data_IF_095370875652
#
_entry.id   IF_095370875652
#
_cell.length_a   1.000
_cell.length_b   1.000
_cell.length_c   1.000
_cell.angle_alpha   90.00
_cell.angle_beta   90.00
_cell.angle_gamma   90.00
#
_symmetry.space_group_name_H-M   'P 1'
#
loop_
_entity.id
_entity.type
_entity.pdbx_description
1 polymer ?
#
# COMPACT_ATOMS: atom_id res chain seq x y z
N UNK A 1 18.75 -3.34 -0.53
CA UNK A 1 17.40 -2.93 0.14
C UNK A 1 16.64 -2.58 -0.65
N UNK A 2 15.38 -2.81 -0.42
CA UNK A 2 14.01 -2.59 -0.79
C UNK A 2 12.81 -1.17 -0.53
N UNK A 3 12.36 -1.09 -1.48
CA UNK A 3 11.17 -0.04 -1.09
C UNK A 3 9.64 -0.86 -1.36
N UNK A 4 8.69 -1.09 -0.93
CA UNK A 4 7.49 -1.25 -1.42
C UNK A 4 7.03 -0.25 -2.90
N UNK A 5 6.07 -0.59 -4.06
CA UNK A 5 6.37 -0.07 -5.07
C UNK A 5 4.34 1.04 -4.61
N UNK A 6 4.42 1.37 -4.47
CA UNK A 6 3.47 3.05 -3.89
C UNK A 6 3.02 3.39 -4.87
N UNK A 7 3.77 4.07 -6.17
CA UNK A 7 3.58 5.20 -6.82
C UNK A 7 3.20 3.97 -7.93
N UNK A 8 3.49 2.92 -8.37
CA UNK A 8 3.13 1.82 -9.57
C UNK A 8 2.32 0.94 -8.97
N UNK A 9 1.41 1.35 -7.68
CA UNK A 9 0.24 0.87 -7.48
C UNK A 9 0.21 -0.93 -7.28
N UNK A 10 1.44 -1.22 -7.12
CA UNK A 10 2.19 -2.70 -6.68
C UNK A 10 1.58 -3.15 -5.00
N UNK A 11 1.30 -2.41 -4.08
CA UNK A 11 0.30 -2.34 -2.58
C UNK A 11 -1.05 -2.71 -3.21
N UNK A 12 -1.26 -3.41 -3.55
CA UNK A 12 -2.65 -3.58 -3.85
C UNK A 12 -3.87 -3.53 -2.96
N UNK A 13 -3.43 -3.89 -1.65
CA UNK A 13 -4.13 -3.80 -0.43
C UNK A 13 -4.15 -2.19 -0.05
N UNK A 14 -3.12 -1.81 0.41
CA UNK A 14 -3.22 -0.19 0.69
C UNK A 14 -3.60 0.70 -0.88
N UNK A 15 -3.59 0.59 -1.97
CA UNK A 15 -4.20 0.89 -3.11
C UNK A 15 -5.72 1.32 -2.89
N UNK A 16 -6.43 -0.44 -2.66
CA UNK A 16 -7.94 -0.38 -2.24
C UNK A 16 -8.58 0.59 -1.03
N UNK A 17 -7.45 0.29 0.05
CA UNK A 17 -7.78 1.13 1.02
C UNK A 17 -8.31 2.82 0.51
N UNK A 18 -6.90 3.14 0.06
CA UNK A 18 -6.89 4.97 -0.37
C UNK A 18 -7.77 4.78 -1.43
N UNK A 19 -8.19 4.10 -2.41
CA UNK A 19 -9.26 4.60 -3.37
C UNK A 19 -10.64 4.38 -2.76
N UNK A 20 -10.95 3.63 -1.76
CA UNK A 20 -12.04 3.93 -0.90
C UNK A 20 -12.17 5.00 -0.02
N UNK A 21 -11.39 5.38 0.35
CA UNK A 21 -10.99 6.30 1.66
C UNK A 21 -11.27 7.60 0.39
N UNK A 22 -10.51 8.19 -0.39
CA UNK A 22 -10.56 9.50 -0.96
C UNK A 22 -11.79 9.52 -1.77
N UNK A 23 -12.76 8.30 -2.21
CA UNK A 23 -14.17 8.74 -3.10
C UNK A 23 -14.73 8.86 -1.60
N UNK A 24 -14.48 8.52 -0.25
CA UNK A 24 -15.49 9.13 0.59
C UNK A 24 -15.50 10.43 1.18
N UNK A 25 -13.91 10.90 1.24
CA UNK A 25 -13.59 11.97 1.82
C UNK A 25 -12.04 12.43 0.75
N UNK A 26 -12.17 13.38 -0.35
CA UNK A 26 -11.20 13.57 -1.21
C UNK A 26 -9.96 14.36 -0.69
N UNK A 27 -10.11 14.92 0.64
CA UNK A 27 -9.02 15.93 1.45
C UNK A 27 -7.90 14.41 1.95
N UNK A 28 -8.52 13.08 1.85
CA UNK A 28 -7.73 12.21 2.14
C UNK A 28 -6.21 11.94 1.27
N UNK A 29 -6.63 12.27 0.01
CA UNK A 29 -5.55 12.34 -0.97
C UNK A 29 -3.90 12.59 -0.93
N UNK A 30 -4.30 13.39 0.48
CA UNK A 30 -2.52 14.02 0.54
C UNK A 30 -1.83 12.97 1.81
N UNK A 31 -3.00 12.11 2.11
CA UNK A 31 -2.05 10.93 3.37
C UNK A 31 -1.68 9.33 2.44
N UNK A 32 -2.21 9.59 1.30
CA UNK A 32 -2.09 8.29 0.55
C UNK A 32 -0.49 7.64 0.83
N UNK A 33 0.46 6.80 0.52
CA UNK A 33 1.38 6.43 0.48
C UNK A 33 2.32 6.55 -0.95
N UNK A 34 1.84 6.70 -2.25
CA UNK A 34 1.49 7.64 -3.42
C UNK A 34 2.38 8.48 -3.29
N UNK A 35 1.68 9.64 -2.78
CA UNK A 35 1.99 11.13 -2.54
C UNK A 35 3.10 10.67 -1.61
N UNK A 36 2.83 10.40 -0.34
CA UNK A 36 4.01 10.37 0.85
C UNK A 36 5.34 9.94 0.54
N UNK A 37 5.19 8.62 -0.35
CA UNK A 37 6.77 8.19 -0.77
C UNK A 37 6.89 8.00 -2.24
N UNK A 38 7.01 9.28 -3.00
CA UNK A 38 7.17 9.10 -4.61
C UNK A 38 8.20 8.78 -5.18
N UNK A 39 9.24 8.58 -3.93
CA UNK A 39 10.53 8.00 -4.99
C UNK A 39 10.77 6.41 -4.68
N UNK A 40 9.50 5.70 -4.14
CA UNK A 40 9.13 4.43 -3.89
C UNK A 40 8.65 3.68 -5.45
N UNK A 41 9.90 3.89 -6.22
CA UNK A 41 9.46 3.37 -7.70
C UNK A 41 11.14 2.34 -7.78
N UNK A 42 11.52 2.45 -9.12
CA UNK A 42 12.35 1.64 -9.61
C UNK A 42 13.55 2.48 -9.95
N UNK A 43 13.17 3.39 -10.58
CA UNK A 43 14.17 4.74 -10.75
C UNK A 43 14.72 5.51 -9.78
N UNK A 44 13.44 5.42 -8.77
CA UNK A 44 13.62 6.95 -7.25
C UNK A 44 14.64 5.80 -6.77
N UNK A 45 14.52 4.92 -6.61
CA UNK A 45 15.54 3.48 -5.72
C UNK A 45 16.93 3.70 -6.01
N UNK A 46 16.73 3.40 -7.57
CA UNK A 46 18.33 3.56 -8.21
C UNK A 46 19.01 4.75 -8.03
N UNK A 47 18.30 5.82 -8.27
CA UNK A 47 19.18 7.18 -8.36
C UNK A 47 19.40 7.50 -6.44
N UNK A 48 18.38 6.49 -5.54
CA UNK A 48 19.09 6.68 -4.33
C UNK A 48 20.41 5.73 -3.79
N UNK A 49 20.59 5.16 -4.74
CA UNK A 49 21.38 4.50 -4.48
C UNK A 49 22.81 5.00 -5.07
N UNK A 50 22.60 5.45 -5.98
CA UNK A 50 24.13 6.43 -7.07
C UNK A 50 24.29 7.58 -5.94
N UNK A 51 23.31 8.40 -5.86
CA UNK A 51 23.53 9.46 -5.03
C UNK A 51 24.35 8.94 -3.26
N UNK A 52 23.65 7.65 -3.26
CA UNK A 52 24.79 7.65 -1.59
C UNK A 52 25.86 7.11 -2.20
N UNK A 53 26.65 7.03 -3.44
CA UNK A 53 27.87 6.50 -3.64
C UNK A 53 28.08 5.11 -4.19
N UNK A 54 26.73 4.66 -3.91
CA UNK A 54 26.80 2.86 -4.04
C UNK A 54 27.36 2.63 -5.76
N UNK A 55 27.89 1.42 -5.96
CA UNK A 55 28.35 1.25 -7.16
C UNK A 55 27.50 -0.30 -7.63
N UNK A 56 27.69 -0.45 -8.63
CA UNK A 56 27.33 -2.52 -9.53
C UNK A 56 26.19 -2.40 -8.91
N UNK A 57 24.83 -1.32 -8.90
CA UNK A 57 23.72 -1.41 -8.87
C UNK A 57 23.15 -1.77 -9.60
N UNK A 58 22.43 -2.74 -8.99
CA UNK A 58 21.29 -4.09 -9.88
C UNK A 58 19.93 -3.94 -9.02
N UNK A 59 19.29 -3.74 -10.13
CA UNK A 59 17.37 -3.24 -9.67
C UNK A 59 16.51 -4.77 -10.25
N UNK A 60 15.76 -4.91 -9.25
CA UNK A 60 15.08 -5.81 -9.81
C UNK A 60 13.03 -5.77 -8.90
N UNK A 61 12.87 -6.01 -9.61
CA UNK A 61 10.74 -6.34 -9.16
C UNK A 61 10.86 -7.22 -8.33
N UNK A 62 9.96 -7.47 -7.33
CA UNK A 62 9.76 -8.55 -6.36
C UNK A 62 7.96 -8.19 -6.37
N UNK A 63 7.61 -9.45 -6.88
CA UNK A 63 6.23 -9.66 -6.70
C UNK A 63 5.17 -10.79 -6.12
N UNK A 64 4.67 -10.69 -5.22
CA UNK A 64 4.27 -11.72 -4.32
C UNK A 64 2.25 -11.30 -4.42
N UNK A 65 1.63 -12.78 -4.01
CA UNK A 65 0.46 -12.47 -3.55
C UNK A 65 0.59 -12.18 -1.84
N UNK A 66 -0.49 -11.30 -1.68
CA UNK A 66 -1.19 -10.93 -0.27
C UNK A 66 -2.76 -11.43 -0.29
N UNK A 67 -2.42 -12.44 -0.01
CA UNK A 67 -4.02 -13.43 0.13
C UNK A 67 -4.43 -13.02 1.44
N UNK A 68 -5.00 -12.55 1.96
CA UNK A 68 -6.36 -12.20 2.94
C UNK A 68 -7.22 -13.35 2.76
N UNK A 69 -7.57 -14.18 4.55
CA UNK A 69 -8.34 -15.35 4.71
C UNK A 69 -9.79 -14.92 4.28
N UNK A 70 -10.34 -13.51 4.80
CA UNK A 70 -11.46 -13.05 4.81
C UNK A 70 -11.43 -11.24 4.69
N UNK A 71 -12.72 -11.18 4.67
CA UNK A 71 -12.54 -9.44 5.11
C UNK A 71 -12.19 -8.78 6.20
N UNK A 72 -12.03 -9.75 7.47
CA UNK A 72 -11.59 -9.35 8.74
C UNK A 72 -10.58 -9.34 9.14
N UNK A 73 -10.10 -10.13 8.30
CA UNK A 73 -8.01 -10.41 8.23
C UNK A 73 -7.44 -9.13 7.11
N UNK A 74 -8.43 -9.09 6.05
CA UNK A 74 -7.91 -8.03 5.43
C UNK A 74 -7.90 -6.41 6.18
N UNK A 75 -9.12 -6.49 6.73
CA UNK A 75 -9.77 -5.17 7.90
C UNK A 75 -8.92 -4.70 9.13
N UNK A 76 -8.30 -6.16 9.66
CA UNK A 76 -8.02 -5.52 11.43
C UNK A 76 -7.04 -4.59 10.94
N UNK A 77 -6.19 -5.01 10.23
CA UNK A 77 -4.46 -4.09 10.29
C UNK A 77 -4.60 -2.69 10.46
N UNK A 78 -5.89 -2.09 9.35
CA UNK A 78 -6.37 -0.18 9.59
C UNK A 78 -6.42 -0.15 10.51
N UNK A 79 -7.10 -0.68 11.54
CA UNK A 79 -7.45 -0.53 12.84
C UNK A 79 -6.39 -0.37 14.21
N UNK A 80 -5.26 -0.68 14.06
CA UNK A 80 -4.40 -0.93 14.81
C UNK A 80 -3.74 0.55 15.05
N UNK A 81 -4.23 1.53 14.18
CA UNK A 81 -3.68 3.20 14.18
C UNK A 81 -1.81 3.30 13.49
N UNK A 82 -1.13 2.31 13.40
CA UNK A 82 0.22 2.38 13.10
C UNK A 82 0.66 2.66 11.71
N UNK A 83 0.53 3.81 11.06
CA UNK A 83 1.16 3.94 9.99
C UNK A 83 -0.15 5.28 9.32
N UNK A 84 0.11 5.45 7.77
CA UNK A 84 -0.56 6.27 6.84
C UNK A 84 -2.18 6.26 7.02
N UNK A 85 -2.21 5.01 6.62
CA UNK A 85 -3.75 4.58 6.34
C UNK A 85 -4.64 3.98 7.86
N UNK A 86 -3.97 3.01 9.00
CA UNK A 86 -4.47 3.02 9.62
C UNK A 86 -4.75 4.20 10.70
N UNK A 87 -3.74 5.26 10.84
CA UNK A 87 -4.26 6.39 11.47
C UNK A 87 -5.09 7.46 11.29
N UNK A 88 -5.27 7.27 9.74
CA UNK A 88 -6.25 7.81 9.09
C UNK A 88 -7.67 7.15 9.67
N UNK A 89 -7.57 5.80 9.35
CA UNK A 89 -8.61 4.75 9.64
C UNK A 89 -9.55 5.00 11.36
N UNK A 90 -8.15 5.46 12.17
CA UNK A 90 -8.69 5.73 13.25
C UNK A 90 -8.94 6.95 14.21
N UNK A 91 -8.51 8.33 12.81
CA UNK A 91 -8.85 9.61 13.03
C UNK A 91 -10.46 9.50 12.64
N UNK A 92 -10.94 9.01 11.89
CA UNK A 92 -12.15 9.14 11.25
C UNK A 92 -12.95 8.87 12.37
N UNK A 93 -14.32 9.68 12.73
CA UNK A 93 -15.70 9.25 13.42
C UNK A 93 -16.06 8.14 13.05
N UNK A 94 -16.89 7.26 14.01
CA UNK A 94 -17.25 6.16 14.10
C UNK A 94 -17.98 5.89 12.64
N UNK A 95 -19.16 6.74 12.55
CA UNK A 95 -19.80 6.58 11.37
C UNK A 95 -19.10 6.41 10.00
N UNK A 96 -18.49 7.45 9.46
CA UNK A 96 -17.29 7.33 8.45
C UNK A 96 -16.21 6.11 8.39
N UNK A 97 -16.03 5.71 9.07
CA UNK A 97 -15.11 4.63 9.31
C UNK A 97 -15.92 3.53 9.24
N UNK A 98 -17.08 3.47 9.42
CA UNK A 98 -18.65 2.29 9.23
C UNK A 98 -18.24 2.39 7.24
N UNK A 99 -18.70 3.49 6.90
CA UNK A 99 -18.68 3.79 5.50
C UNK A 99 -17.98 3.30 4.59
N UNK A 100 -16.48 3.45 5.41
CA UNK A 100 -15.13 3.27 4.90
C UNK A 100 -15.39 1.56 4.79
N UNK A 101 -15.63 0.98 6.11
CA UNK A 101 -15.50 -0.42 5.49
C UNK A 101 -16.44 -0.97 5.06
N UNK A 102 -17.83 -0.60 4.82
CA UNK A 102 -18.58 -0.93 4.06
C UNK A 102 -18.00 -1.31 2.44
N UNK A 103 -17.91 0.34 2.43
CA UNK A 103 -17.51 0.32 0.68
C UNK A 103 -16.31 -0.68 0.33
N UNK A 104 -15.51 -1.03 1.46
CA UNK A 104 -14.30 -1.71 0.85
C UNK A 104 -14.83 -3.30 1.06
N UNK A 105 -15.86 -3.15 2.25
CA UNK A 105 -16.40 -4.67 2.10
C UNK A 105 -17.12 -5.20 0.73
N UNK A 106 -17.54 -4.43 -0.21
CA UNK A 106 -17.73 -4.13 -1.08
C UNK A 106 -16.82 -3.84 -2.35
N UNK A 107 -16.41 -3.68 -2.29
CA UNK A 107 -15.14 -3.31 -3.70
C UNK A 107 -14.10 -4.39 -3.63
N UNK A 108 -13.64 -5.00 -2.75
CA UNK A 108 -12.66 -6.18 -3.05
C UNK A 108 -13.51 -7.15 -3.76
N UNK A 109 -11.59 -7.87 -4.46
CA UNK A 109 -11.97 -9.50 -4.91
C UNK A 109 -12.24 -10.05 -3.82
N UNK A 110 -13.28 -11.38 -4.40
CA UNK A 110 -13.23 -12.13 -3.66
C UNK A 110 -13.16 -13.68 -4.33
N UNK A 111 -12.70 -14.79 -3.71
CA UNK A 111 -12.43 -15.86 -4.11
C UNK A 111 -13.62 -16.67 -3.59
N UNK A 112 -13.94 -18.17 -4.67
CA UNK A 112 -15.05 -18.56 -3.96
C UNK A 112 -15.00 -19.39 -2.32
N UNK A 113 -13.70 -19.17 -1.66
CA UNK A 113 -13.86 -19.54 -0.39
C UNK A 113 -13.79 -18.12 0.79
N UNK A 114 -13.75 -17.15 -0.06
CA UNK A 114 -14.17 -16.00 0.49
C UNK A 114 -12.41 -14.77 1.03
N UNK A 115 -12.11 -15.67 0.20
CA UNK A 115 -10.39 -15.02 -0.06
C UNK A 115 -10.92 -13.67 0.06
N UNK A 116 -9.57 -12.93 -0.01
CA UNK A 116 -9.36 -12.06 -1.07
C UNK A 116 -7.90 -11.76 -1.33
N UNK A 117 -7.90 -12.25 -2.71
CA UNK A 117 -6.44 -12.18 -3.49
C UNK A 117 -6.10 -10.97 -4.09
N UNK A 118 -5.04 -10.28 -3.64
CA UNK A 118 -4.34 -8.96 -3.56
C UNK A 118 -2.71 -9.76 -4.21
N UNK A 119 -1.98 -8.25 -4.50
CA UNK A 119 -0.56 -8.53 -5.19
C UNK A 119 0.04 -7.26 -3.92
N UNK A 120 1.11 -7.61 -3.85
CA UNK A 120 2.52 -6.46 -3.50
C UNK A 120 3.24 -6.49 -4.02
N UNK A 121 4.03 -5.51 -4.41
CA UNK A 121 5.46 -5.48 -5.65
C UNK A 121 6.34 -4.38 -4.70
N UNK A 122 7.41 -4.58 -4.86
CA UNK A 122 9.04 -3.71 -4.09
C UNK A 122 9.53 -4.08 -5.48
N UNK A 123 10.23 -2.94 -5.28
CA UNK A 123 11.94 -2.71 -5.67
C UNK A 123 12.67 -2.83 -5.34
N UNK A 124 13.71 -4.05 -5.37
CA UNK A 124 14.99 -4.30 -4.65
C UNK A 124 16.35 -3.72 -5.36
N UNK A 125 17.18 -3.14 -4.70
CA UNK A 125 18.06 -2.83 -5.21
C UNK A 125 19.02 -4.04 -4.73
N UNK A 126 19.92 -4.09 -5.05
CA UNK A 126 21.55 -4.47 -4.52
C UNK A 126 22.78 -4.23 -5.39
N UNK A 127 23.87 -3.76 -4.48
CA UNK A 127 24.83 -2.62 -4.48
C UNK A 127 25.84 -3.11 -3.63
N UNK A 128 27.29 -2.31 -4.20
CA UNK A 128 28.28 -2.73 -3.26
C UNK A 128 29.04 -1.44 -2.97
N UNK A 129 29.84 -1.10 -1.93
CA UNK A 129 30.35 0.39 -1.66
C UNK A 129 31.50 0.44 -1.64
#
# INVERSE_FOLDING_TARGET
>A
FYVWDYPGGGVEFMRAFWTAATALDPGAIDLTEDRRFPFCTQDGLTDLAEKAGLVSIDSTRIEMPAVFKDFEDYWHPFTLGAGPAPGYCMSLAPAARQKLMERLRDSLPRGEDGSIPLKTRAWAVKAKV
#
